data_IF_299304013648
#
_entry.id   IF_299304013648
#
_cell.length_a   1.000
_cell.length_b   1.000
_cell.length_c   1.000
_cell.angle_alpha   90.00
_cell.angle_beta   90.00
_cell.angle_gamma   90.00
#
_symmetry.space_group_name_H-M   'P 1'
#
loop_
_entity.id
_entity.type
_entity.pdbx_description
1 polymer ?
#
# COMPACT_ATOMS: atom_id res chain seq x y z
N UNK A 1 9.77 -8.72 6.25
CA UNK A 1 8.91 -7.23 6.38
C UNK A 1 8.72 -6.57 4.79
N UNK A 2 7.65 -6.32 4.45
CA UNK A 2 7.17 -5.73 3.11
C UNK A 2 6.88 -4.33 3.50
N UNK A 3 7.94 -3.27 2.69
CA UNK A 3 7.34 -1.67 2.75
C UNK A 3 6.70 -0.97 1.37
N UNK A 4 6.19 -0.25 1.22
CA UNK A 4 5.92 0.44 -0.01
C UNK A 4 6.22 2.00 0.44
N UNK A 5 6.29 2.78 -0.82
CA UNK A 5 6.53 4.63 -0.47
C UNK A 5 5.27 5.12 -1.86
N UNK A 6 5.14 6.32 -1.54
CA UNK A 6 4.56 7.30 -1.91
C UNK A 6 4.90 7.31 -3.63
N UNK A 7 6.21 7.15 -3.55
CA UNK A 7 6.87 7.03 -4.99
C UNK A 7 6.31 5.83 -5.88
N UNK A 8 5.69 4.96 -5.61
CA UNK A 8 5.88 3.40 -5.65
C UNK A 8 7.13 2.47 -5.91
N UNK A 9 8.02 2.83 -4.89
CA UNK A 9 9.44 2.11 -4.84
C UNK A 9 8.71 1.00 -3.71
N UNK A 10 9.05 -0.50 -3.47
CA UNK A 10 8.67 -1.47 -2.88
C UNK A 10 10.20 -2.20 -2.57
N UNK A 11 9.98 -2.55 -1.23
CA UNK A 11 11.26 -3.34 -0.58
C UNK A 11 10.94 -4.63 0.24
N UNK A 12 12.00 -5.42 0.58
CA UNK A 12 11.39 -6.96 1.29
C UNK A 12 12.83 -6.84 1.77
N UNK A 13 12.62 -7.07 3.59
CA UNK A 13 13.62 -6.88 4.45
C UNK A 13 13.53 -8.62 4.71
N UNK A 14 14.23 -8.84 5.47
CA UNK A 14 14.36 -10.28 6.28
C UNK A 14 14.37 -9.82 7.50
N UNK A 15 12.69 -10.35 8.44
CA UNK A 15 13.06 -9.83 9.76
C UNK A 15 14.26 -9.73 10.59
N UNK A 16 15.04 -11.03 10.29
CA UNK A 16 16.41 -11.15 11.09
C UNK A 16 17.54 -10.30 11.06
N UNK A 17 17.18 -9.25 10.24
CA UNK A 17 17.98 -7.69 9.62
C UNK A 17 18.00 -6.87 10.87
N UNK A 18 16.54 -7.36 11.90
CA UNK A 18 15.93 -6.19 12.84
C UNK A 18 16.29 -6.51 14.13
N UNK A 19 17.11 -7.84 14.24
CA UNK A 19 17.19 -8.11 15.91
C UNK A 19 18.36 -7.79 16.27
N UNK A 20 18.52 -6.76 16.00
CA UNK A 20 19.64 -5.75 16.92
C UNK A 20 18.89 -4.57 17.60
N UNK A 21 18.52 -4.64 19.20
CA UNK A 21 17.65 -4.12 19.33
C UNK A 21 18.16 -2.87 20.16
N UNK A 22 18.24 -1.68 19.10
CA UNK A 22 18.92 -0.26 19.60
C UNK A 22 17.73 0.56 19.90
N UNK A 23 17.94 1.14 21.41
CA UNK A 23 17.01 2.00 21.60
C UNK A 23 16.71 2.89 20.77
N UNK A 24 17.52 3.73 19.54
CA UNK A 24 17.65 4.62 18.73
C UNK A 24 16.65 4.09 17.38
N UNK A 25 16.49 2.81 17.49
CA UNK A 25 16.15 2.36 16.29
C UNK A 25 16.83 1.75 15.03
N UNK A 26 16.52 0.97 14.16
CA UNK A 26 17.39 1.12 13.26
C UNK A 26 16.66 1.25 11.70
N UNK A 27 17.88 2.02 10.80
CA UNK A 27 17.25 1.93 9.38
C UNK A 27 16.50 1.14 8.55
N UNK A 28 15.49 1.38 8.69
CA UNK A 28 14.46 0.25 7.20
C UNK A 28 14.60 0.29 6.39
N UNK A 29 14.66 1.71 5.93
CA UNK A 29 15.11 1.53 4.11
C UNK A 29 15.68 3.14 4.30
N UNK A 30 16.35 3.35 3.15
CA UNK A 30 16.65 4.48 2.63
C UNK A 30 15.98 5.16 1.70
N UNK A 31 15.12 6.20 1.71
CA UNK A 31 14.28 7.67 1.40
C UNK A 31 15.13 8.13 0.21
N UNK A 32 14.37 8.19 -0.65
CA UNK A 32 15.00 9.43 -1.41
C UNK A 32 14.50 10.98 -0.92
N UNK A 33 14.79 12.52 -1.22
CA UNK A 33 14.77 13.51 -0.89
C UNK A 33 12.76 13.58 -1.45
N UNK A 34 11.97 13.89 -0.43
CA UNK A 34 10.48 13.83 -0.63
C UNK A 34 9.46 12.68 -0.98
N UNK A 35 10.65 11.28 -0.56
CA UNK A 35 9.91 10.29 -0.38
C UNK A 35 9.52 9.97 0.97
N UNK A 36 8.48 9.72 1.18
CA UNK A 36 7.62 8.93 2.20
C UNK A 36 7.30 7.16 1.97
N UNK A 37 7.63 6.44 3.38
CA UNK A 37 7.30 5.25 3.44
C UNK A 37 5.88 5.53 4.20
N UNK A 38 5.08 5.12 3.07
CA UNK A 38 3.21 4.84 3.31
C UNK A 38 2.88 3.43 3.95
N UNK A 39 3.49 2.22 3.79
CA UNK A 39 3.22 1.01 4.18
C UNK A 39 4.10 -0.02 4.84
N UNK A 40 3.78 -0.80 5.57
CA UNK A 40 4.97 -1.79 6.50
C UNK A 40 3.82 -3.15 6.40
N UNK A 41 3.70 -4.06 5.66
CA UNK A 41 3.33 -5.22 6.51
C UNK A 41 4.39 -6.54 6.66
N UNK A 42 3.46 -7.26 7.25
CA UNK A 42 4.61 -8.71 7.60
C UNK A 42 3.93 -9.54 6.63
N UNK A 43 4.53 -10.21 5.80
CA UNK A 43 4.70 -11.01 4.98
C UNK A 43 5.27 -12.60 5.26
N UNK A 44 4.62 -14.04 4.91
CA UNK A 44 5.27 -14.97 5.01
C UNK A 44 5.92 -15.88 4.04
N UNK A 45 6.33 -14.95 2.99
CA UNK A 45 7.20 -15.20 1.75
C UNK A 45 6.25 -15.42 0.31
N UNK A 46 4.83 -15.64 0.29
CA UNK A 46 3.73 -16.71 -0.20
C UNK A 46 2.68 -15.43 -0.54
N UNK A 47 2.93 -14.66 0.40
CA UNK A 47 1.77 -13.40 -0.30
C UNK A 47 1.47 -12.43 -1.31
N UNK A 48 0.23 -11.94 -1.68
CA UNK A 48 0.37 -10.93 -2.91
C UNK A 48 0.45 -9.82 -2.07
N UNK A 49 0.91 -8.85 -3.05
CA UNK A 49 0.66 -7.32 -2.34
C UNK A 49 -0.11 -6.43 -3.15
N UNK A 50 -0.69 -5.72 -3.35
CA UNK A 50 -1.49 -4.76 -3.54
C UNK A 50 -1.35 -2.94 -3.38
N UNK A 51 -0.76 -2.27 -4.64
CA UNK A 51 -0.68 -1.09 -3.87
C UNK A 51 -1.78 -0.27 -4.76
N UNK A 52 -2.10 0.27 -3.98
CA UNK A 52 -3.26 1.93 -4.43
C UNK A 52 -2.81 2.92 -5.06
N UNK A 53 -2.78 4.10 -5.75
CA UNK A 53 -2.85 5.08 -6.33
C UNK A 53 -4.01 5.78 -6.09
N UNK A 54 -3.16 7.22 -5.25
CA UNK A 54 -4.26 8.48 -5.70
C UNK A 54 -5.60 8.57 -6.57
N UNK A 55 -4.92 8.54 -7.36
CA UNK A 55 -5.57 8.83 -9.03
C UNK A 55 -6.15 7.75 -9.46
N UNK A 56 -6.59 6.59 -8.68
CA UNK A 56 -7.73 5.40 -8.26
C UNK A 56 -6.50 4.13 -9.52
N UNK A 57 -5.72 4.19 -9.49
CA UNK A 57 -4.95 2.79 -10.24
C UNK A 57 -4.18 2.12 -8.84
N UNK A 58 -3.92 0.54 -9.32
CA UNK A 58 -4.11 -0.54 -8.48
C UNK A 58 -3.43 -1.66 -9.24
N UNK A 59 -2.17 -1.89 -8.67
CA UNK A 59 -1.19 -3.06 -9.36
C UNK A 59 -1.25 -4.01 -8.55
N UNK A 60 -1.37 -5.67 -8.35
CA UNK A 60 -1.31 -6.62 -7.48
C UNK A 60 -0.04 -7.88 -8.56
N UNK A 61 0.70 -7.82 -7.25
CA UNK A 61 1.76 -8.79 -7.76
C UNK A 61 2.31 -9.49 -6.79
N UNK A 62 3.28 -10.59 -6.83
CA UNK A 62 3.41 -11.68 -6.15
C UNK A 62 4.67 -11.14 -5.57
N UNK A 63 4.76 -11.17 -4.10
CA UNK A 63 5.61 -10.87 -2.89
C UNK A 63 7.40 -11.40 -3.48
N UNK A 64 6.90 -12.59 -4.38
CA UNK A 64 7.99 -12.77 -4.54
C UNK A 64 8.97 -12.22 -6.15
N UNK A 65 8.34 -11.67 -6.53
CA UNK A 65 9.00 -10.98 -7.66
C UNK A 65 9.78 -9.42 -7.15
N UNK A 66 9.87 -9.35 -5.54
CA UNK A 66 10.82 -8.30 -4.88
C UNK A 66 11.92 -9.73 -4.03
N UNK A 67 13.09 -9.56 -4.74
CA UNK A 67 14.17 -9.90 -3.55
C UNK A 67 13.97 -9.73 -2.85
N UNK A 68 14.69 -10.28 -1.24
CA UNK A 68 15.38 -9.66 0.18
C UNK A 68 16.24 -8.65 -0.21
N UNK A 69 16.20 -7.77 0.56
CA UNK A 69 17.08 -6.58 0.67
C UNK A 69 17.63 -6.05 1.93
N UNK A 70 19.07 -5.54 2.35
CA UNK A 70 19.41 -5.31 3.30
C UNK A 70 18.76 -3.88 3.87
N UNK A 71 18.86 -3.41 4.82
CA UNK A 71 17.78 -2.31 6.22
C UNK A 71 17.92 -1.45 4.95
N UNK A 72 19.47 -1.23 4.22
CA UNK A 72 19.59 0.44 3.60
C UNK A 72 18.99 0.87 2.41
N UNK A 73 19.05 -0.70 1.94
CA UNK A 73 18.69 -0.39 0.36
C UNK A 73 17.21 0.53 0.20
N UNK A 74 17.56 1.02 -0.90
CA UNK A 74 16.46 1.98 -1.40
C UNK A 74 14.98 1.29 -1.78
N UNK A 75 15.24 -0.02 -2.28
CA UNK A 75 14.22 -0.96 -3.22
C UNK A 75 13.71 -0.89 -4.06
N UNK A 76 12.97 -1.08 -5.07
CA UNK A 76 13.07 -1.74 -6.27
C UNK A 76 11.58 -0.56 -6.54
N UNK A 77 11.31 -0.49 -8.11
CA UNK A 77 9.87 -0.20 -8.42
C UNK A 77 8.58 -1.35 -8.59
N UNK A 78 7.61 -1.07 -7.97
CA UNK A 78 6.53 -1.84 -7.45
C UNK A 78 5.61 -1.41 -8.46
N UNK A 79 5.14 -0.08 -8.83
CA UNK A 79 4.32 0.14 -9.91
C UNK A 79 4.75 1.56 -10.77
N UNK A 80 4.76 1.31 -12.00
CA UNK A 80 4.70 2.91 -12.35
C UNK A 80 3.65 3.90 -12.62
N UNK A 81 4.37 4.57 -11.80
CA UNK A 81 2.86 5.77 -11.66
C UNK A 81 3.29 6.85 -13.16
N UNK A 82 1.70 7.07 -12.96
CA UNK A 82 1.23 8.15 -14.22
C UNK A 82 2.25 9.34 -13.36
N UNK A 83 2.28 10.18 -14.10
CA UNK A 83 2.81 11.73 -14.18
C UNK A 83 1.83 12.29 -13.35
N UNK A 84 2.33 13.20 -11.68
CA UNK A 84 1.88 13.72 -10.54
C UNK A 84 0.92 12.60 -9.51
N UNK A 85 0.78 11.31 -10.19
CA UNK A 85 0.35 10.45 -9.11
C UNK A 85 1.11 9.95 -7.85
N UNK A 86 0.25 9.35 -6.65
CA UNK A 86 1.84 8.75 -6.02
C UNK A 86 0.48 7.77 -5.01
N UNK A 87 1.30 6.24 -4.59
CA UNK A 87 1.04 5.54 -3.79
C UNK A 87 0.42 5.93 -3.15
N UNK A 88 -0.89 5.52 -2.12
CA UNK A 88 -1.27 6.03 -1.01
C UNK A 88 -1.85 4.57 -0.11
N UNK A 89 -1.70 3.75 -0.57
CA UNK A 89 -2.04 2.72 0.40
C UNK A 89 -1.32 1.41 0.06
N UNK A 90 -0.93 0.49 0.74
CA UNK A 90 -0.51 -1.05 -0.02
C UNK A 90 -1.21 -2.10 1.42
N UNK A 91 -1.49 -3.44 1.18
CA UNK A 91 -1.93 -4.65 1.71
C UNK A 91 -1.24 -5.28 1.25
N UNK A 92 -1.35 -6.49 1.64
CA UNK A 92 -1.45 -7.99 1.55
C UNK A 92 -2.39 -8.85 1.15
N UNK A 93 -2.55 -9.47 0.06
CA UNK A 93 -3.84 -10.73 0.03
C UNK A 93 -3.29 -12.02 0.15
N UNK A 94 -3.95 -12.82 1.09
CA UNK A 94 -3.02 -14.23 1.43
C UNK A 94 -4.47 -14.89 0.91
N UNK A 95 -5.74 -15.02 0.49
CA UNK A 95 -6.58 -15.39 0.11
C UNK A 95 -7.65 -14.86 -1.41
N UNK A 96 -7.59 -15.56 -2.53
CA UNK A 96 -8.39 -14.98 -3.47
C UNK A 96 -10.17 -14.94 -3.20
N UNK A 97 -10.72 -15.27 -1.69
CA UNK A 97 -11.50 -15.14 -1.11
C UNK A 97 -11.74 -13.38 -0.62
N UNK A 98 -10.75 -12.84 -0.49
CA UNK A 98 -10.99 -11.45 0.05
C UNK A 98 -11.11 -10.25 -1.08
N UNK A 99 -11.71 -9.45 -0.90
CA UNK A 99 -11.97 -8.22 -1.20
C UNK A 99 -11.01 -6.90 -0.73
N UNK A 100 -10.93 -5.96 -1.99
CA UNK A 100 -10.39 -4.60 -1.79
C UNK A 100 -11.75 -3.69 -1.31
N UNK A 101 -11.54 -3.25 -0.04
CA UNK A 101 -12.23 -1.53 0.50
C UNK A 101 -11.06 -0.67 -0.09
N UNK A 102 -12.28 0.25 -1.36
CA UNK A 102 -11.68 1.55 -1.48
C UNK A 102 -11.96 2.50 -0.96
N UNK A 103 -11.49 3.90 -0.07
CA UNK A 103 -12.12 5.11 -0.07
C UNK A 103 -11.29 6.04 -0.58
N UNK A 104 -12.81 7.01 -0.57
CA UNK A 104 -11.65 8.11 -1.42
C UNK A 104 -12.07 9.62 -0.16
N UNK A 105 -11.55 10.73 -0.30
CA UNK A 105 -12.04 12.26 0.02
C UNK A 105 -13.44 12.47 0.26
N UNK A 106 -14.47 11.74 -0.60
CA UNK A 106 -15.48 12.70 -0.70
C UNK A 106 -16.31 11.70 -0.04
N UNK A 107 -15.73 10.68 0.66
CA UNK A 107 -17.37 9.65 0.97
C UNK A 107 -17.20 8.58 0.40
N UNK A 108 -16.81 8.02 -0.52
CA UNK A 108 -17.12 6.99 -1.53
C UNK A 108 -16.27 6.10 -1.07
N UNK A 109 -17.15 5.04 -0.73
CA UNK A 109 -16.41 3.04 -0.58
C UNK A 109 -16.55 2.24 -1.70
N UNK A 110 -15.61 1.52 -1.98
CA UNK A 110 -16.01 0.58 -2.99
C UNK A 110 -15.35 -0.45 -2.79
N UNK A 111 -16.10 -1.42 -2.76
CA UNK A 111 -15.70 -3.38 -2.45
C UNK A 111 -15.69 -3.79 -3.75
N UNK A 112 -14.75 -4.14 -3.88
CA UNK A 112 -13.95 -5.35 -5.32
C UNK A 112 -13.68 -6.36 -4.98
N UNK A 113 -13.58 -7.14 -5.41
CA UNK A 113 -13.30 -8.87 -5.00
C UNK A 113 -11.77 -8.44 -5.20
N UNK A 114 -10.84 -9.33 -5.30
CA UNK A 114 -9.55 -9.49 -5.44
C UNK A 114 -9.15 -10.07 -7.16
N UNK A 115 -10.20 -11.20 -6.83
CA UNK A 115 -10.04 -11.61 -8.47
C UNK A 115 -10.22 -10.64 -9.60
N UNK A 116 -10.50 -9.77 -9.38
CA UNK A 116 -10.73 -8.53 -10.72
C UNK A 116 -9.85 -8.07 -10.66
N UNK A 117 -8.50 -7.80 -10.15
CA UNK A 117 -7.28 -7.46 -10.23
C UNK A 117 -6.41 -8.43 -10.58
N UNK A 118 -6.18 -8.25 -12.12
CA UNK A 118 -5.47 -8.73 -12.37
C UNK A 118 -4.13 -9.56 -12.17
N UNK A 119 -3.37 -10.31 -11.98
CA UNK A 119 -1.76 -10.06 -10.91
C UNK A 119 -1.04 -10.00 -12.37
N UNK A 120 0.21 -9.06 -12.11
CA UNK A 120 0.50 -9.10 -12.95
C UNK A 120 2.35 -8.73 -12.01
N UNK A 121 3.21 -8.40 -13.04
CA UNK A 121 4.58 -8.46 -12.48
C UNK A 121 5.33 -7.13 -11.84
N UNK A 122 5.40 -6.72 -10.85
CA UNK A 122 5.95 -5.75 -10.23
C UNK A 122 6.61 -4.16 -11.03
N UNK A 123 5.97 -3.54 -10.98
CA UNK A 123 6.82 -2.67 -12.02
C UNK A 123 5.77 -1.98 -13.19
N UNK A 124 4.17 -2.61 -12.79
CA UNK A 124 3.82 -2.48 -14.15
C UNK A 124 2.80 -0.84 -13.97
N UNK A 125 1.76 -0.68 -14.94
CA UNK A 125 0.89 0.27 -14.37
C UNK A 125 0.23 0.27 -13.81
N UNK A 126 -0.55 -1.53 -13.74
CA UNK A 126 -1.73 -1.52 -12.77
C UNK A 126 -2.95 -1.34 -14.09
N UNK A 127 -4.10 -1.09 -13.24
CA UNK A 127 -5.39 -1.06 -13.61
C UNK A 127 -6.43 -0.40 -12.96
N UNK A 128 -7.11 -0.17 -13.54
CA UNK A 128 -8.10 0.84 -13.24
C UNK A 128 -8.93 0.41 -12.08
N UNK A 129 -8.70 0.98 -10.73
CA UNK A 129 -9.71 0.63 -9.23
C UNK A 129 -10.52 1.32 -9.33
N UNK A 130 -10.58 2.67 -9.54
CA UNK A 130 -11.77 3.61 -9.30
C UNK A 130 -11.29 4.75 -10.49
N UNK A 131 -12.57 5.34 -10.46
CA UNK A 131 -12.48 6.51 -11.38
C UNK A 131 -12.50 7.10 -10.69
N UNK A 132 -11.57 8.38 -10.81
CA UNK A 132 -11.17 9.35 -10.12
C UNK A 132 -12.04 10.52 -10.39
N UNK A 133 -12.81 11.38 -9.81
CA UNK A 133 -13.78 12.55 -10.51
C UNK A 133 -14.20 13.46 -9.63
N UNK A 134 -14.78 14.91 -9.85
CA UNK A 134 -15.17 15.57 -8.72
C UNK A 134 -15.84 15.10 -7.44
N UNK A 135 -16.90 14.56 -8.45
CA UNK A 135 -17.88 13.63 -7.84
C UNK A 135 -17.25 12.37 -6.85
N UNK A 136 -16.51 11.40 -6.96
CA UNK A 136 -15.38 10.76 -6.28
C UNK A 136 -14.62 10.76 -5.38
N UNK A 137 -13.87 12.05 -5.66
CA UNK A 137 -12.85 12.58 -4.76
C UNK A 137 -11.59 11.97 -5.45
N UNK A 138 -10.33 12.35 -4.85
CA UNK A 138 -8.90 11.49 -4.93
C UNK A 138 -9.35 10.11 -4.13
N UNK A 139 -8.69 8.87 -4.05
CA UNK A 139 -8.30 8.05 -2.98
C UNK A 139 -7.74 7.96 -2.21
N UNK A 140 -7.88 7.71 -0.53
CA UNK A 140 -7.14 8.31 0.59
C UNK A 140 -6.94 7.06 1.01
N UNK A 141 -7.38 5.79 0.89
CA UNK A 141 -7.16 4.72 1.42
C UNK A 141 -7.38 3.46 0.77
N UNK A 142 -7.13 2.27 1.42
CA UNK A 142 -7.02 0.74 0.64
C UNK A 142 -7.34 -0.47 1.54
N UNK A 143 -8.05 -1.15 1.78
CA UNK A 143 -7.63 -2.47 2.92
C UNK A 143 -8.26 -3.40 2.21
N UNK A 144 -7.59 -4.83 1.91
CA UNK A 144 -8.19 -5.94 1.89
C UNK A 144 -8.54 -6.74 3.29
N UNK A 145 -9.66 -7.09 2.83
CA UNK A 145 -10.60 -8.02 4.04
C UNK A 145 -11.29 -9.51 3.71
N UNK A 146 -11.48 -9.36 4.49
CA UNK A 146 -11.98 -11.08 4.30
C UNK A 146 -13.45 -10.74 4.64
N UNK A 147 -14.45 -11.83 4.38
CA UNK A 147 -15.87 -11.87 4.91
C UNK A 147 -15.96 -12.17 5.71
N UNK A 148 -16.54 -10.89 6.98
CA UNK A 148 -16.94 -11.43 8.36
C UNK A 148 -16.05 -10.19 9.00
N UNK A 149 -15.26 -9.30 8.36
CA UNK A 149 -14.63 -8.93 9.23
C UNK A 149 -15.95 -7.15 9.27
N UNK A 150 -14.98 -6.16 10.20
CA UNK A 150 -15.47 -5.18 10.57
C UNK A 150 -14.86 -3.56 9.93
N UNK A 151 -14.70 -2.66 9.83
CA UNK A 151 -14.02 -2.13 9.61
C UNK A 151 -14.31 -0.92 10.16
N UNK A 152 -12.84 0.01 11.27
CA UNK A 152 -13.22 1.72 11.66
C UNK A 152 -12.58 2.50 10.93
N UNK A 153 -13.28 3.42 10.80
CA UNK A 153 -12.39 4.53 9.87
C UNK A 153 -12.68 5.60 10.80
N UNK A 154 -11.31 6.56 10.76
CA UNK A 154 -10.96 7.83 11.90
C UNK A 154 -10.72 9.23 11.06
N UNK A 155 -11.45 10.05 11.49
CA UNK A 155 -11.31 11.40 10.76
C UNK A 155 -10.24 11.88 11.90
N UNK A 156 -9.11 12.68 11.83
CA UNK A 156 -8.09 13.19 12.83
C UNK A 156 -8.81 14.52 12.83
N UNK A 157 -9.52 15.23 11.77
CA UNK A 157 -10.20 16.75 11.59
C UNK A 157 -11.41 16.70 12.49
N UNK A 158 -12.10 15.36 13.08
CA UNK A 158 -12.84 15.77 14.22
C UNK A 158 -12.11 15.97 15.69
N UNK A 159 -10.95 15.64 15.76
CA UNK A 159 -10.41 16.02 17.22
C UNK A 159 -10.30 17.08 17.03
N UNK A 160 -9.56 17.92 15.96
CA UNK A 160 -9.22 19.49 16.54
C UNK A 160 -10.25 20.60 16.87
N UNK A 161 -11.57 20.13 15.97
CA UNK A 161 -12.69 20.57 16.70
C UNK A 161 -13.39 20.85 18.03
N UNK A 162 -12.92 19.80 19.00
CA UNK A 162 -13.11 19.59 20.25
C UNK A 162 -11.98 20.27 21.32
N UNK A 163 -10.81 21.18 20.95
CA UNK A 163 -9.31 21.26 20.94
C UNK A 163 -9.83 22.99 21.65
N UNK A 164 -11.17 23.61 21.21
CA UNK A 164 -11.31 24.95 21.47
C UNK A 164 -12.48 24.63 22.33
#
# INVERSE_FOLDING_TARGET
>A
MFMATDKGTVKKTNLEDFNSARKVGLIAITLDENEQLIGVELTDGNSEIILATRNGIAIRFDEQDVRPMGRTAHGVRGIQLNYGDEVVAMDSVTSENSEVLTATEQGLGKRTSVSEYRKQTRGGKGVINIKVNEKTGIVIGMKVITPGQEIMTVSYTHLRAHET
#
